data_IF_928846481805
#
_entry.id   IF_928846481805
#
_cell.length_a   1.000
_cell.length_b   1.000
_cell.length_c   1.000
_cell.angle_alpha   90.00
_cell.angle_beta   90.00
_cell.angle_gamma   90.00
#
_symmetry.space_group_name_H-M   'P 1'
#
loop_
_entity.id
_entity.type
_entity.pdbx_description
1 polymer ?
#
# COMPACT_ATOMS: atom_id res chain seq x y z
N UNK A 1 -20.54 14.50 -17.88
CA UNK A 1 -20.17 13.58 -18.95
C UNK A 1 -18.28 13.41 -18.88
N UNK A 2 -17.55 12.28 -18.28
CA UNK A 2 -16.35 12.31 -17.95
C UNK A 2 -15.79 11.85 -19.48
N UNK A 3 -14.77 12.53 -20.02
CA UNK A 3 -13.53 12.22 -21.15
C UNK A 3 -12.41 11.75 -20.84
N UNK A 4 -12.20 9.96 -20.78
CA UNK A 4 -10.99 9.61 -20.74
C UNK A 4 -9.93 9.68 -22.14
N UNK A 5 -8.54 10.16 -21.87
CA UNK A 5 -7.97 10.67 -22.72
C UNK A 5 -6.93 9.29 -22.38
N UNK A 6 -6.95 8.47 -23.52
CA UNK A 6 -5.37 6.99 -23.35
C UNK A 6 -4.18 7.79 -24.23
N UNK A 7 -2.92 7.14 -23.88
CA UNK A 7 -1.48 7.36 -24.17
C UNK A 7 -1.72 7.34 -25.66
N UNK A 8 -2.08 6.24 -26.04
CA UNK A 8 -2.47 5.86 -27.45
C UNK A 8 -3.12 6.75 -28.45
N UNK A 9 -4.06 8.04 -27.69
CA UNK A 9 -4.89 8.72 -28.13
C UNK A 9 -5.91 8.25 -28.75
N UNK A 10 -6.23 7.04 -27.97
CA UNK A 10 -8.08 6.95 -28.04
C UNK A 10 -8.58 7.91 -26.78
N UNK A 11 -9.71 8.17 -27.24
CA UNK A 11 -10.73 8.67 -25.96
C UNK A 11 -12.17 8.06 -25.65
N UNK A 12 -12.70 7.80 -24.54
CA UNK A 12 -14.13 7.35 -24.56
C UNK A 12 -14.78 8.39 -23.37
N UNK A 13 -15.71 8.06 -23.59
CA UNK A 13 -16.66 8.88 -22.74
C UNK A 13 -17.77 8.04 -21.97
N UNK A 14 -18.19 8.64 -20.51
CA UNK A 14 -18.91 7.63 -19.34
C UNK A 14 -19.07 9.03 -19.02
N UNK A 15 -20.94 8.60 -18.21
CA UNK A 15 -21.49 9.25 -17.47
C UNK A 15 -20.88 9.04 -15.89
N UNK A 16 -20.10 7.81 -15.52
CA UNK A 16 -19.46 7.83 -14.18
C UNK A 16 -18.19 7.21 -14.47
N UNK A 17 -16.97 7.37 -13.82
CA UNK A 17 -15.74 6.74 -14.02
C UNK A 17 -15.41 6.77 -12.28
N UNK A 18 -14.70 5.22 -11.90
CA UNK A 18 -13.99 5.00 -10.90
C UNK A 18 -12.90 5.02 -10.69
N UNK A 19 -11.61 5.96 -10.13
CA UNK A 19 -10.60 6.01 -9.99
C UNK A 19 -10.13 5.13 -8.55
N UNK A 20 -9.24 4.04 -9.44
CA UNK A 20 -8.66 2.79 -8.13
C UNK A 20 -7.27 3.14 -8.03
N UNK A 21 -6.63 3.76 -8.68
CA UNK A 21 -5.24 3.57 -9.25
C UNK A 21 -4.16 4.00 -8.05
N UNK A 22 -4.56 3.36 -6.97
CA UNK A 22 -3.88 3.55 -5.90
C UNK A 22 -2.90 5.08 -5.56
N UNK A 23 -1.23 4.91 -5.72
CA UNK A 23 -0.90 6.04 -5.50
C UNK A 23 -0.62 6.80 -6.74
N UNK A 24 -0.93 6.23 -8.19
CA UNK A 24 -1.32 6.63 -9.15
C UNK A 24 -2.41 7.80 -8.91
N UNK A 25 -3.19 8.13 -8.23
CA UNK A 25 -4.20 9.06 -7.63
C UNK A 25 -3.44 10.31 -8.37
N UNK A 26 -2.35 10.96 -8.16
CA UNK A 26 -1.62 11.98 -7.92
C UNK A 26 -1.41 12.48 -9.38
N UNK A 27 -1.30 11.42 -10.54
CA UNK A 27 -1.26 12.14 -11.97
C UNK A 27 -2.38 12.45 -12.78
N UNK A 28 -3.64 12.01 -11.70
CA UNK A 28 -5.01 13.00 -12.12
C UNK A 28 -4.69 14.39 -11.55
N UNK A 29 -5.43 15.53 -12.25
CA UNK A 29 -5.87 17.00 -11.76
C UNK A 29 -6.87 17.22 -10.50
N UNK A 30 -7.80 16.32 -10.91
CA UNK A 30 -8.97 16.16 -9.92
C UNK A 30 -8.45 15.21 -8.51
N UNK A 31 -7.49 14.50 -8.57
CA UNK A 31 -7.20 13.78 -7.27
C UNK A 31 -5.96 14.13 -6.86
N UNK A 32 -4.99 15.59 -7.42
CA UNK A 32 -3.60 15.38 -7.07
C UNK A 32 -3.53 16.19 -5.82
N UNK A 33 -4.31 16.96 -4.99
CA UNK A 33 -4.24 17.52 -3.45
C UNK A 33 -4.79 16.15 -2.70
N UNK A 34 -5.29 14.70 -3.17
CA UNK A 34 -5.62 14.28 -1.94
C UNK A 34 -4.24 13.86 -1.23
N UNK A 35 -5.03 13.55 0.34
CA UNK A 35 -3.70 13.47 1.72
C UNK A 35 -2.73 11.81 1.20
N UNK A 36 -2.55 11.41 0.12
CA UNK A 36 -2.62 10.06 -0.16
C UNK A 36 -0.67 10.25 -1.04
N UNK A 37 0.02 9.19 0.17
CA UNK A 37 1.19 8.88 -0.17
C UNK A 37 1.80 7.84 -0.84
N UNK A 38 3.02 7.36 -1.69
CA UNK A 38 3.27 6.17 -1.96
C UNK A 38 4.11 5.40 -0.46
N UNK A 39 4.08 3.97 -0.42
CA UNK A 39 4.69 3.49 0.42
C UNK A 39 5.06 1.99 -0.46
N UNK A 40 6.06 2.10 -0.61
CA UNK A 40 7.33 0.95 -1.55
C UNK A 40 7.58 -0.13 -0.03
N UNK A 41 7.20 -0.98 -0.60
CA UNK A 41 8.07 -2.46 0.68
C UNK A 41 7.94 -3.97 -0.73
N UNK A 42 9.12 -4.62 0.01
CA UNK A 42 9.64 -6.03 -0.31
C UNK A 42 9.06 -6.82 0.67
N UNK A 43 8.85 -7.77 0.06
CA UNK A 43 8.19 -9.10 0.25
C UNK A 43 8.91 -10.25 0.09
N UNK A 44 9.75 -10.56 1.59
CA UNK A 44 11.01 -12.01 0.80
C UNK A 44 10.16 -13.17 0.14
N UNK A 45 10.52 -14.38 -0.27
CA UNK A 45 9.96 -15.07 -0.54
C UNK A 45 11.09 -16.27 -0.35
N UNK A 46 10.49 -17.35 0.80
CA UNK A 46 11.26 -18.23 1.76
C UNK A 46 10.69 -19.71 1.82
N UNK A 47 11.70 -20.50 0.74
CA UNK A 47 11.73 -22.05 1.07
C UNK A 47 11.00 -22.28 2.14
N UNK A 48 10.32 -23.50 1.87
CA UNK A 48 10.02 -24.22 3.33
C UNK A 48 11.00 -25.37 4.05
N UNK A 49 10.89 -25.24 4.26
CA UNK A 49 11.82 -26.20 5.51
C UNK A 49 11.05 -27.05 6.67
N UNK A 50 11.29 -28.27 7.47
CA UNK A 50 11.12 -29.38 8.06
C UNK A 50 9.87 -28.44 8.89
N UNK A 51 10.60 -27.07 10.12
CA UNK A 51 10.21 -26.73 11.36
C UNK A 51 9.11 -25.77 10.70
N UNK A 52 8.78 -25.36 9.11
CA UNK A 52 7.77 -24.25 8.92
C UNK A 52 6.63 -25.17 7.79
N UNK A 53 7.02 -26.52 7.75
CA UNK A 53 6.02 -27.36 7.20
C UNK A 53 4.56 -27.46 7.39
N UNK A 54 4.60 -28.21 9.09
CA UNK A 54 3.43 -27.61 9.65
C UNK A 54 2.70 -26.45 10.19
N UNK A 55 3.10 -25.23 9.26
CA UNK A 55 2.41 -23.96 9.52
C UNK A 55 1.35 -23.92 8.82
N UNK A 56 -0.13 -24.04 9.60
CA UNK A 56 -1.33 -23.76 9.31
C UNK A 56 -2.11 -22.41 9.02
N UNK A 57 -1.21 -21.12 9.79
CA UNK A 57 -2.14 -20.12 9.99
C UNK A 57 -1.17 -19.06 9.75
N UNK A 58 -1.45 -17.95 9.81
CA UNK A 58 -0.34 -16.60 9.26
C UNK A 58 0.16 -15.89 10.48
N UNK A 59 1.24 -16.39 10.66
CA UNK A 59 1.61 -15.51 12.19
C UNK A 59 2.00 -13.65 11.81
N UNK A 60 1.43 -13.34 12.71
CA UNK A 60 1.81 -11.96 12.60
C UNK A 60 2.80 -11.45 13.72
N UNK A 61 2.99 -10.43 13.79
CA UNK A 61 4.42 -9.98 14.40
C UNK A 61 4.64 -8.48 14.38
N UNK A 62 6.08 -8.07 14.34
CA UNK A 62 6.13 -7.11 13.82
C UNK A 62 6.04 -7.30 12.40
N UNK A 63 5.39 -8.00 11.68
CA UNK A 63 5.92 -8.48 10.31
C UNK A 63 4.66 -9.60 10.11
N UNK A 64 4.70 -10.37 9.22
CA UNK A 64 3.77 -11.93 9.14
C UNK A 64 4.53 -12.73 8.59
N UNK A 65 4.18 -14.14 8.50
CA UNK A 65 4.98 -15.20 8.01
C UNK A 65 3.78 -16.01 7.50
N UNK A 66 3.87 -16.04 6.12
CA UNK A 66 2.07 -17.40 5.97
C UNK A 66 2.56 -18.39 5.31
N UNK A 67 1.35 -19.53 5.73
CA UNK A 67 1.48 -20.98 5.27
C UNK A 67 2.38 -20.55 3.85
N UNK A 68 2.85 -21.99 3.39
CA UNK A 68 3.66 -22.15 1.97
C UNK A 68 2.44 -22.36 0.70
N UNK A 69 2.58 -21.27 0.02
CA UNK A 69 2.20 -21.83 -1.25
C UNK A 69 2.31 -23.08 -1.84
N UNK A 70 1.10 -24.08 -1.53
CA UNK A 70 1.31 -25.18 -2.18
C UNK A 70 2.33 -25.59 -4.13
N UNK A 71 1.87 -25.01 -4.50
CA UNK A 71 2.12 -24.47 -6.04
C UNK A 71 3.90 -25.08 -6.25
N UNK A 72 4.67 -23.99 -5.15
CA UNK A 72 5.94 -23.47 -5.37
C UNK A 72 6.60 -23.92 -4.42
N UNK A 73 5.93 -24.28 -2.61
CA UNK A 73 6.91 -24.84 -1.72
C UNK A 73 7.53 -23.14 -0.83
N UNK A 74 6.42 -22.17 -0.98
CA UNK A 74 7.59 -21.08 -0.06
C UNK A 74 6.63 -20.17 0.49
N UNK A 75 6.63 -19.60 1.46
CA UNK A 75 6.51 -18.88 2.56
C UNK A 75 6.28 -17.32 2.11
N UNK A 76 6.02 -16.32 2.35
CA UNK A 76 6.16 -14.87 2.44
C UNK A 76 6.31 -14.61 3.41
N UNK A 77 7.57 -13.53 4.29
CA UNK A 77 7.90 -12.98 5.33
C UNK A 77 8.40 -11.76 5.27
N UNK A 78 7.78 -10.77 5.91
CA UNK A 78 7.60 -9.04 5.52
C UNK A 78 6.78 -8.30 6.21
N UNK A 79 6.34 -7.75 5.50
CA UNK A 79 7.42 -6.39 4.99
C UNK A 79 8.35 -5.68 5.27
N UNK A 80 9.12 -4.97 4.30
CA UNK A 80 9.69 -3.81 4.36
C UNK A 80 8.59 -2.19 4.17
N UNK A 81 9.04 -1.25 4.65
CA UNK A 81 7.95 -0.39 4.24
C UNK A 81 9.06 1.14 4.22
N UNK A 82 8.88 2.11 3.14
CA UNK A 82 9.61 2.75 2.70
C UNK A 82 8.69 4.24 2.18
N UNK A 83 8.34 4.79 3.15
CA UNK A 83 7.11 5.90 3.12
C UNK A 83 7.54 6.71 2.24
N UNK A 84 6.56 7.30 1.27
CA UNK A 84 6.81 8.50 0.20
C UNK A 84 7.99 8.26 -0.64
N UNK A 85 7.81 6.68 -0.79
CA UNK A 85 8.79 6.16 -2.10
C UNK A 85 7.74 5.10 -3.05
N UNK A 86 7.80 4.94 -4.78
CA UNK A 86 7.58 4.00 -5.14
C UNK A 86 8.77 2.91 -5.66
N UNK A 87 9.63 3.30 -5.52
CA UNK A 87 10.36 2.32 -6.19
C UNK A 87 10.45 1.07 -5.76
N UNK A 88 9.94 0.20 -7.07
CA UNK A 88 9.88 -1.45 -6.25
C UNK A 88 11.09 -2.21 -7.03
N UNK A 89 12.61 -2.05 -6.97
CA UNK A 89 13.35 -2.45 -7.20
C UNK A 89 13.94 -3.50 -6.15
N UNK A 90 14.21 -4.62 -6.61
CA UNK A 90 14.84 -5.37 -5.18
C UNK A 90 15.55 -4.63 -4.50
N UNK A 91 15.55 -5.19 -3.20
CA UNK A 91 16.48 -4.57 -2.39
C UNK A 91 16.98 -5.63 -1.43
N UNK A 92 18.35 -6.22 -1.16
CA UNK A 92 19.26 -7.32 -0.35
C UNK A 92 19.12 -6.64 1.18
N UNK A 93 19.01 -5.68 1.20
CA UNK A 93 18.98 -4.58 2.98
C UNK A 93 17.29 -5.31 3.38
N UNK A 94 16.53 -5.52 2.62
CA UNK A 94 15.04 -5.63 2.74
C UNK A 94 14.72 -6.87 2.89
N UNK A 95 15.74 -8.24 2.15
CA UNK A 95 15.71 -9.23 2.39
C UNK A 95 15.75 -9.92 3.95
N UNK A 96 17.26 -9.11 3.73
CA UNK A 96 17.94 -9.21 5.23
C UNK A 96 17.34 -8.65 6.63
N UNK A 97 16.63 -7.68 6.22
CA UNK A 97 15.53 -6.75 7.49
C UNK A 97 14.34 -7.15 7.88
N UNK A 98 13.85 -8.43 6.69
CA UNK A 98 12.58 -8.72 6.97
C UNK A 98 13.31 -10.39 7.74
N UNK A 99 14.14 -11.10 7.43
CA UNK A 99 14.70 -12.11 8.06
C UNK A 99 14.65 -11.57 9.25
N UNK A 100 15.84 -10.50 9.40
CA UNK A 100 15.96 -10.44 11.06
C UNK A 100 15.04 -9.65 11.98
N UNK A 101 14.00 -9.22 11.36
CA UNK A 101 12.64 -8.84 12.14
C UNK A 101 11.58 -9.98 12.70
N UNK A 102 11.86 -11.20 11.80
CA UNK A 102 11.27 -12.54 12.07
C UNK A 102 11.59 -13.34 13.00
N UNK A 103 13.35 -13.45 13.71
CA UNK A 103 14.52 -13.97 14.52
C UNK A 103 14.06 -12.71 15.94
N UNK A 104 14.26 -11.55 15.64
CA UNK A 104 14.05 -10.67 16.84
C UNK A 104 12.71 -10.93 17.34
N UNK A 105 11.38 -10.61 16.71
CA UNK A 105 10.49 -11.65 17.20
C UNK A 105 9.73 -12.68 17.84
N UNK A 106 10.64 -13.68 17.29
CA UNK A 106 10.66 -15.23 17.64
C UNK A 106 11.84 -15.64 18.34
N UNK A 107 12.54 -15.44 19.36
CA UNK A 107 13.52 -15.65 19.58
C UNK A 107 14.31 -17.07 19.89
N UNK A 108 12.77 -17.64 20.05
CA UNK A 108 12.99 -18.81 21.09
C UNK A 108 12.78 -19.92 19.80
N UNK A 109 12.04 -19.68 18.66
CA UNK A 109 11.91 -20.43 17.57
C UNK A 109 13.03 -20.85 16.71
N UNK A 110 13.95 -21.80 17.07
CA UNK A 110 14.93 -22.18 16.66
C UNK A 110 14.70 -22.30 14.77
N UNK A 111 13.61 -22.93 14.23
CA UNK A 111 13.34 -22.79 12.68
C UNK A 111 13.19 -21.33 12.41
N UNK A 112 12.96 -20.51 12.93
CA UNK A 112 13.42 -18.83 12.67
C UNK A 112 14.67 -18.66 11.83
N UNK A 113 16.09 -19.14 12.87
CA UNK A 113 16.94 -19.31 12.60
C UNK A 113 17.48 -19.76 11.20
N UNK A 114 16.46 -20.91 11.14
CA UNK A 114 16.87 -21.61 9.47
C UNK A 114 16.55 -20.83 8.24
N UNK A 115 15.43 -19.91 8.31
CA UNK A 115 14.83 -18.95 7.65
C UNK A 115 16.35 -18.83 6.48
N UNK A 116 15.90 -19.57 4.78
CA UNK A 116 16.91 -18.91 3.91
C UNK A 116 16.78 -18.06 3.09
N UNK A 117 16.90 -17.19 2.86
CA UNK A 117 16.74 -15.75 1.90
C UNK A 117 17.59 -16.02 0.74
N UNK A 118 18.50 -16.85 0.52
CA UNK A 118 19.63 -16.90 -0.17
C UNK A 118 19.62 -16.61 -2.17
N UNK A 119 18.35 -17.13 -2.02
CA UNK A 119 17.35 -17.69 -3.32
C UNK A 119 16.94 -15.87 -3.68
N UNK A 120 16.68 -14.85 -3.11
CA UNK A 120 16.77 -13.41 -3.50
C UNK A 120 15.22 -13.29 -4.08
N UNK A 121 14.49 -14.16 -3.87
CA UNK A 121 12.76 -14.27 -4.19
C UNK A 121 12.26 -13.44 -3.38
N UNK A 122 11.62 -11.99 -4.16
CA UNK A 122 10.76 -11.52 -3.53
C UNK A 122 9.39 -10.85 -4.11
N UNK A 123 8.74 -9.83 -3.56
CA UNK A 123 7.82 -9.08 -4.58
C UNK A 123 7.54 -7.81 -3.86
N UNK A 124 8.28 -6.68 -4.87
CA UNK A 124 8.17 -5.95 -4.23
C UNK A 124 6.33 -4.76 -4.62
N UNK A 125 6.19 -3.87 -3.92
CA UNK A 125 4.87 -3.12 -4.32
C UNK A 125 4.63 -2.25 -3.53
N UNK A 126 3.64 -1.13 -3.96
CA UNK A 126 3.59 -0.02 -3.65
C UNK A 126 1.92 0.43 -2.96
N UNK A 127 1.98 0.58 -1.69
CA UNK A 127 0.68 1.16 -1.16
C UNK A 127 0.48 2.43 -1.06
N UNK A 128 -0.96 2.78 -1.55
CA UNK A 128 -1.46 4.19 -1.40
C UNK A 128 -1.89 4.35 0.23
N UNK A 129 -0.91 5.25 0.51
CA UNK A 129 -1.19 5.24 2.41
C UNK A 129 -2.05 6.56 2.58
N UNK A 130 -2.67 6.54 3.69
CA UNK A 130 -3.59 8.18 3.67
C UNK A 130 -2.39 8.23 5.22
N UNK A 131 -2.84 9.56 5.58
CA UNK A 131 -2.13 9.73 7.04
C UNK A 131 -2.27 9.45 8.58
N UNK A 132 -3.88 8.80 8.09
CA UNK A 132 -4.52 8.35 8.92
C UNK A 132 -4.68 7.01 9.44
N UNK A 133 -3.95 6.50 8.26
CA UNK A 133 -4.25 5.20 7.51
C UNK A 133 -5.68 3.96 7.44
N UNK A 134 -6.60 5.25 7.51
CA UNK A 134 -7.85 4.45 7.22
C UNK A 134 -8.12 4.87 5.32
N UNK A 135 -9.04 3.90 4.71
CA UNK A 135 -9.10 3.35 3.56
C UNK A 135 -10.14 5.19 3.07
N UNK A 136 -9.88 5.36 2.08
CA UNK A 136 -10.54 6.81 1.11
C UNK A 136 -11.70 6.03 0.03
N UNK A 137 -12.79 6.31 0.51
CA UNK A 137 -13.91 5.83 -0.53
C UNK A 137 -14.98 7.52 -0.56
N UNK A 138 -15.16 7.56 -1.80
CA UNK A 138 -15.83 8.89 -2.07
C UNK A 138 -15.78 9.44 -3.23
N UNK A 139 -16.67 10.56 -3.63
CA UNK A 139 -16.53 11.81 -4.70
C UNK A 139 -15.54 12.37 -4.46
N UNK A 140 -14.60 12.64 -6.21
CA UNK A 140 -13.43 13.27 -5.86
C UNK A 140 -14.13 14.87 -5.58
N UNK A 141 -13.36 15.72 -4.44
CA UNK A 141 -13.48 16.81 -4.24
C UNK A 141 -13.63 17.47 -5.48
N UNK A 142 -14.25 18.59 -5.24
CA UNK A 142 -13.80 20.37 -5.92
C UNK A 142 -12.97 21.37 -4.99
N UNK A 143 -11.84 20.48 -5.41
CA UNK A 143 -10.57 21.22 -4.69
C UNK A 143 -10.94 22.99 -4.44
N UNK A 144 -11.11 23.43 -5.58
CA UNK A 144 -10.74 25.18 -5.78
C UNK A 144 -12.03 25.49 -4.82
N UNK A 145 -13.45 24.53 -5.12
CA UNK A 145 -14.33 25.22 -4.78
C UNK A 145 -14.03 25.23 -2.80
N UNK A 146 -14.04 24.22 -2.50
CA UNK A 146 -13.29 23.27 -1.21
C UNK A 146 -12.24 24.61 -0.58
N UNK A 147 -11.34 24.91 -0.98
CA UNK A 147 -10.35 26.04 -0.74
C UNK A 147 -10.81 27.30 -0.71
N UNK A 148 -11.68 27.75 -1.56
CA UNK A 148 -12.19 29.15 -1.37
C UNK A 148 -13.38 29.41 -0.63
N UNK A 149 -14.05 28.33 0.01
CA UNK A 149 -15.11 27.20 0.90
C UNK A 149 -14.36 27.63 2.30
N UNK A 150 -13.66 27.27 2.71
CA UNK A 150 -13.02 26.53 3.69
C UNK A 150 -11.83 27.66 4.73
N UNK A 151 -10.93 28.30 3.52
CA UNK A 151 -9.55 28.77 4.26
C UNK A 151 -10.07 29.43 5.04
N UNK A 152 -11.13 30.69 5.11
CA UNK A 152 -11.33 31.38 5.95
C UNK A 152 -11.90 31.34 7.17
N UNK A 153 -12.48 29.83 7.38
CA UNK A 153 -13.08 29.02 8.39
C UNK A 153 -12.31 29.32 9.56
N UNK A 154 -12.51 29.38 10.62
CA UNK A 154 -11.83 29.09 11.91
C UNK A 154 -12.48 27.12 12.60
N UNK A 155 -11.03 26.89 12.82
CA UNK A 155 -11.23 25.31 13.10
C UNK A 155 -12.73 24.76 13.53
N UNK A 156 -13.59 25.42 14.02
CA UNK A 156 -14.89 25.15 14.77
C UNK A 156 -15.83 25.11 13.78
N UNK A 157 -16.27 26.52 12.66
CA UNK A 157 -16.57 26.56 11.55
C UNK A 157 -16.49 25.85 11.00
N UNK A 158 -15.34 24.85 10.23
CA UNK A 158 -14.81 24.25 9.61
C UNK A 158 -15.01 22.69 9.96
N UNK A 159 -15.46 22.65 10.96
CA UNK A 159 -16.24 21.34 11.79
C UNK A 159 -17.55 20.84 11.12
N UNK A 160 -18.14 22.32 11.46
CA UNK A 160 -19.64 22.25 11.25
C UNK A 160 -20.13 22.31 10.34
N UNK A 161 -19.45 22.08 9.13
CA UNK A 161 -19.28 22.52 7.74
C UNK A 161 -19.22 21.09 7.12
N UNK A 162 -18.42 20.51 7.83
CA UNK A 162 -17.73 19.21 6.71
C UNK A 162 -18.54 18.03 6.27
N UNK A 163 -20.26 18.25 6.75
CA UNK A 163 -21.06 17.59 5.98
C UNK A 163 -21.46 18.01 4.82
N UNK A 164 -21.23 18.86 3.93
CA UNK A 164 -21.31 19.37 2.90
C UNK A 164 -20.20 20.29 1.95
N UNK A 165 -19.10 18.85 1.85
CA UNK A 165 -18.14 18.51 1.14
C UNK A 165 -18.35 19.30 -0.27
N UNK A 166 -17.63 20.48 -0.82
CA UNK A 166 -18.19 20.36 -2.53
C UNK A 166 -17.57 19.38 -3.11
N UNK A 167 -18.08 18.65 -4.31
CA UNK A 167 -17.82 17.68 -5.42
C UNK A 167 -17.96 18.13 -6.30
N UNK A 168 -16.69 17.31 -7.54
CA UNK A 168 -16.89 17.58 -8.44
C UNK A 168 -18.19 16.66 -9.49
N UNK A 169 -18.90 17.57 -10.21
CA UNK A 169 -20.18 17.07 -10.98
C UNK A 169 -19.28 16.16 -12.24
#
# INVERSE_FOLDING_TARGET
>A
EWHIDFADGQRVSHNSVVLATGHHLHQFPQTAHLPVYPVAGQVSHIPTTPGLQALRHVLCYDGYLTPHNPANQHHCIGASYHRGSDDVCYSDADQHRNRQRLIDCLPDAAWAQEVDIQAGEARNGVRCATRDHLPMVGNVPDYDTFMADYMALTPDEARQQACTLPILD
#
